data_IF_552343568641
#
_entry.id   IF_552343568641
#
_cell.length_a   1.000
_cell.length_b   1.000
_cell.length_c   1.000
_cell.angle_alpha   90.00
_cell.angle_beta   90.00
_cell.angle_gamma   90.00
#
_symmetry.space_group_name_H-M   'P 1'
#
loop_
_entity.id
_entity.type
_entity.pdbx_description
1 polymer ?
#
# COMPACT_ATOMS: atom_id res chain seq x y z
N UNK A 1 59.64 8.71 -4.01
CA UNK A 1 58.49 9.37 -2.87
C UNK A 1 57.05 10.17 -3.91
N UNK A 2 56.40 8.78 -3.41
CA UNK A 2 54.79 9.42 -3.94
C UNK A 2 54.29 10.58 -3.09
N UNK A 3 53.81 11.49 -4.25
CA UNK A 3 53.36 12.93 -3.70
C UNK A 3 52.07 12.61 -2.95
N UNK A 4 51.66 12.87 -1.68
CA UNK A 4 51.05 13.41 -0.90
C UNK A 4 49.64 13.34 -1.36
N UNK A 5 49.14 13.69 -2.87
CA UNK A 5 48.75 13.83 -3.52
C UNK A 5 47.77 13.01 -4.11
N UNK A 6 48.95 11.90 -4.62
CA UNK A 6 48.98 10.77 -5.72
C UNK A 6 48.50 9.85 -4.50
N UNK A 7 48.86 9.65 -2.99
CA UNK A 7 47.76 9.18 -2.27
C UNK A 7 46.55 9.38 -1.87
N UNK A 8 45.97 10.70 -1.99
CA UNK A 8 44.86 11.13 -1.78
C UNK A 8 44.02 10.58 -3.04
N UNK A 9 44.54 10.99 -4.23
CA UNK A 9 43.49 10.27 -5.37
C UNK A 9 43.68 9.15 -5.72
N UNK A 10 44.29 8.26 -5.42
CA UNK A 10 44.43 6.81 -5.22
C UNK A 10 43.52 6.12 -4.46
N UNK A 11 43.78 6.67 -2.73
CA UNK A 11 42.51 6.41 -1.86
C UNK A 11 41.03 6.96 -2.65
N UNK A 12 40.86 7.99 -2.93
CA UNK A 12 39.43 8.62 -3.46
C UNK A 12 39.45 7.60 -4.54
N UNK A 13 39.99 7.39 -5.80
CA UNK A 13 39.70 6.18 -6.64
C UNK A 13 39.23 4.95 -6.54
N UNK A 14 40.19 4.37 -4.95
CA UNK A 14 39.70 3.06 -4.22
C UNK A 14 38.42 3.04 -3.68
N UNK A 15 38.23 4.55 -2.87
CA UNK A 15 36.99 4.38 -2.61
C UNK A 15 35.81 4.61 -3.49
N UNK A 16 36.21 5.41 -4.25
CA UNK A 16 35.05 5.10 -6.37
C UNK A 16 35.12 3.96 -6.50
N UNK A 17 36.32 2.94 -6.96
CA UNK A 17 36.08 1.25 -6.54
C UNK A 17 35.28 0.46 -6.39
N UNK A 18 35.34 1.20 -4.81
CA UNK A 18 34.87 -0.17 -3.73
C UNK A 18 33.08 0.79 -3.37
N UNK A 19 32.83 1.97 -4.06
CA UNK A 19 31.42 1.72 -3.77
C UNK A 19 30.52 1.63 -5.39
N UNK A 20 30.29 0.24 -5.36
CA UNK A 20 29.92 -0.10 -6.16
C UNK A 20 28.37 0.37 -6.62
N UNK A 21 27.74 0.95 -6.36
CA UNK A 21 26.22 1.88 -6.24
C UNK A 21 26.08 2.96 -7.02
N UNK A 22 27.03 3.87 -7.07
CA UNK A 22 26.89 5.10 -7.84
C UNK A 22 27.03 4.97 -9.13
N UNK A 23 26.08 5.01 -10.12
CA UNK A 23 26.23 4.98 -11.55
C UNK A 23 25.83 6.29 -12.09
N UNK A 24 24.60 6.80 -11.89
CA UNK A 24 24.30 8.62 -12.37
C UNK A 24 24.29 9.33 -11.33
N UNK A 25 25.03 10.49 -11.88
CA UNK A 25 24.62 12.01 -10.82
C UNK A 25 24.20 12.94 -11.34
N UNK A 26 23.26 13.92 -11.33
CA UNK A 26 22.62 14.52 -10.93
C UNK A 26 22.38 15.95 -9.97
N UNK A 27 21.94 16.93 -10.72
CA UNK A 27 21.26 17.73 -9.73
C UNK A 27 20.33 18.49 -9.54
N UNK A 28 19.38 19.06 -8.26
CA UNK A 28 18.46 19.57 -8.15
C UNK A 28 17.84 20.57 -8.54
N UNK A 29 17.20 20.83 -9.69
CA UNK A 29 16.65 22.12 -10.53
C UNK A 29 15.47 22.84 -9.53
N UNK A 30 14.81 21.83 -9.24
CA UNK A 30 13.36 22.46 -8.29
C UNK A 30 13.57 21.53 -7.43
N UNK A 31 12.53 22.65 -6.25
CA UNK A 31 12.02 21.80 -5.25
C UNK A 31 10.70 22.13 -4.88
N UNK A 32 9.70 21.24 -4.49
CA UNK A 32 8.30 21.14 -4.79
C UNK A 32 8.05 19.96 -3.44
N UNK A 33 7.72 21.03 -2.53
CA UNK A 33 7.17 20.05 -1.33
C UNK A 33 7.60 18.82 -0.92
N UNK A 34 7.08 17.35 -1.78
CA UNK A 34 7.65 16.33 -2.11
C UNK A 34 8.03 15.86 -3.22
N UNK A 35 8.35 16.43 -4.09
CA UNK A 35 8.81 16.28 -5.33
C UNK A 35 10.17 17.12 -5.63
N UNK A 36 10.63 16.59 -6.59
CA UNK A 36 12.23 17.46 -7.15
C UNK A 36 12.23 17.04 -8.77
N UNK A 37 12.83 18.45 -9.16
CA UNK A 37 13.32 18.51 -10.65
C UNK A 37 14.79 17.98 -10.17
N UNK A 38 15.48 17.15 -11.05
CA UNK A 38 16.45 17.08 -11.46
C UNK A 38 16.87 16.75 -12.79
N UNK A 39 18.49 17.43 -13.56
CA UNK A 39 18.91 17.15 -14.57
C UNK A 39 20.56 16.84 -14.17
N UNK A 40 20.67 16.16 -15.31
CA UNK A 40 21.58 14.79 -15.25
C UNK A 40 21.96 13.81 -15.48
N UNK A 41 20.52 13.13 -14.66
CA UNK A 41 20.60 11.92 -14.69
C UNK A 41 19.46 11.24 -16.06
N UNK A 42 20.99 10.87 -16.46
CA UNK A 42 20.40 10.62 -18.23
C UNK A 42 20.39 9.08 -18.49
N UNK A 43 20.58 8.23 -17.37
CA UNK A 43 20.82 7.20 -17.48
C UNK A 43 19.47 6.15 -16.65
N UNK A 44 19.03 6.29 -15.85
CA UNK A 44 17.88 6.18 -15.09
C UNK A 44 16.58 5.14 -15.46
N UNK A 45 16.18 4.62 -14.67
CA UNK A 45 14.71 3.80 -14.72
C UNK A 45 13.92 4.18 -13.80
N UNK A 46 12.69 4.01 -14.21
CA UNK A 46 11.25 4.65 -13.32
C UNK A 46 11.11 3.37 -12.41
N UNK A 47 10.98 4.04 -11.13
CA UNK A 47 11.29 3.63 -9.69
C UNK A 47 12.63 3.18 -8.87
N UNK A 48 13.36 3.81 -10.17
CA UNK A 48 15.11 3.75 -9.36
C UNK A 48 15.22 4.53 -7.99
N UNK A 49 15.79 3.90 -6.71
CA UNK A 49 16.29 4.23 -5.93
C UNK A 49 17.21 5.48 -5.87
N UNK A 50 16.72 6.85 -5.83
CA UNK A 50 17.34 7.65 -5.37
C UNK A 50 17.98 8.21 -4.18
N UNK A 51 19.32 8.65 -4.28
CA UNK A 51 19.73 9.46 -2.41
C UNK A 51 20.23 11.09 -3.68
N UNK A 52 19.45 12.14 -2.45
CA UNK A 52 19.63 13.55 -2.47
C UNK A 52 20.49 13.94 -1.30
N UNK A 53 22.05 13.94 -1.61
CA UNK A 53 22.98 14.65 -0.35
C UNK A 53 22.94 13.95 0.99
N UNK A 54 22.71 13.04 0.84
CA UNK A 54 22.26 11.70 2.26
C UNK A 54 21.18 12.74 3.04
N UNK A 55 20.29 13.60 2.42
CA UNK A 55 19.50 13.91 3.69
C UNK A 55 18.17 13.93 3.26
N UNK A 56 17.96 13.20 1.92
CA UNK A 56 16.43 12.72 0.95
C UNK A 56 16.76 11.17 0.77
N UNK A 57 15.78 10.74 0.84
CA UNK A 57 15.30 9.64 -0.28
C UNK A 57 14.20 9.59 -0.69
N UNK A 58 14.06 9.12 -2.26
CA UNK A 58 13.47 8.85 -3.31
C UNK A 58 13.54 8.11 -4.16
N UNK A 59 12.00 8.33 -5.01
CA UNK A 59 12.40 7.44 -6.38
C UNK A 59 11.96 8.37 -7.82
N UNK A 60 12.69 7.64 -8.45
CA UNK A 60 12.05 8.11 -10.26
C UNK A 60 10.57 8.08 -10.58
N UNK A 61 10.03 9.39 -10.60
CA UNK A 61 8.81 9.49 -10.51
C UNK A 61 8.35 9.48 -12.59
N UNK A 62 9.01 10.14 -13.26
CA UNK A 62 9.01 10.39 -14.47
C UNK A 62 10.36 10.51 -15.02
N UNK A 63 10.77 10.44 -16.42
CA UNK A 63 11.45 11.05 -17.13
C UNK A 63 11.56 11.62 -17.90
N UNK A 64 11.49 12.71 -18.25
CA UNK A 64 11.03 14.14 -19.18
C UNK A 64 13.05 14.01 -19.97
N UNK A 65 12.53 14.44 -21.25
CA UNK A 65 14.10 15.15 -22.25
C UNK A 65 15.10 15.44 -21.75
N UNK A 66 14.65 16.17 -20.45
CA UNK A 66 16.01 17.27 -20.20
C UNK A 66 16.01 16.92 -18.77
N UNK A 67 15.37 16.57 -17.87
CA UNK A 67 14.72 16.21 -16.38
C UNK A 67 14.06 15.24 -16.00
N UNK A 68 14.16 14.75 -14.88
CA UNK A 68 13.41 13.66 -13.96
C UNK A 68 13.22 14.50 -12.90
N UNK A 69 11.58 14.07 -12.73
CA UNK A 69 10.88 14.26 -11.49
C UNK A 69 11.18 12.92 -10.39
N UNK A 70 11.29 13.41 -9.12
CA UNK A 70 11.50 12.30 -8.48
C UNK A 70 10.64 12.62 -7.34
N UNK A 71 10.45 11.71 -6.76
CA UNK A 71 9.43 11.46 -5.64
C UNK A 71 9.89 11.24 -4.36
N UNK A 72 10.00 12.03 -3.31
CA UNK A 72 10.87 12.07 -1.93
C UNK A 72 9.89 11.19 -0.97
N UNK A 73 10.57 10.46 -0.76
CA UNK A 73 10.00 9.31 0.61
C UNK A 73 10.22 9.61 1.95
N UNK A 74 11.79 10.11 1.95
CA UNK A 74 12.38 10.12 3.37
C UNK A 74 12.91 11.57 3.15
N UNK A 75 12.84 12.28 4.16
CA UNK A 75 13.09 13.65 4.40
C UNK A 75 14.09 13.91 5.67
N UNK A 76 15.12 14.29 5.45
CA UNK A 76 16.01 14.27 6.97
C UNK A 76 16.04 15.56 7.40
N UNK A 77 16.60 16.21 6.09
CA UNK A 77 17.37 17.45 6.51
C UNK A 77 17.11 18.55 4.88
N UNK A 78 17.18 19.88 5.13
CA UNK A 78 16.93 20.95 3.94
C UNK A 78 17.45 20.79 2.29
N UNK A 79 16.60 20.57 1.62
CA UNK A 79 17.13 20.22 0.16
C UNK A 79 17.09 21.36 -0.50
N UNK A 80 18.06 21.90 -1.37
CA UNK A 80 18.52 23.39 -1.68
C UNK A 80 18.92 22.41 -3.21
N UNK A 81 18.43 24.04 -4.14
CA UNK A 81 18.61 23.72 -5.92
C UNK A 81 20.04 23.51 -5.95
N UNK A 82 20.74 23.05 -6.99
CA UNK A 82 22.02 22.66 -6.96
C UNK A 82 22.87 21.86 -6.15
N UNK A 83 21.98 20.69 -4.90
CA UNK A 83 22.41 19.36 -4.44
C UNK A 83 22.61 18.58 -5.36
N UNK A 84 23.78 17.30 -4.81
CA UNK A 84 23.73 16.39 -6.06
C UNK A 84 22.66 15.97 -5.73
N UNK A 85 21.87 14.78 -6.55
CA UNK A 85 21.18 13.55 -6.60
C UNK A 85 22.03 12.21 -7.01
N UNK A 86 21.87 11.34 -6.72
CA UNK A 86 22.64 10.23 -6.66
C UNK A 86 21.43 8.56 -7.25
N UNK A 87 21.02 8.44 -7.99
CA UNK A 87 21.01 7.27 -8.74
C UNK A 87 21.74 6.05 -8.35
N UNK A 88 20.77 5.07 -7.71
CA UNK A 88 21.42 4.35 -6.93
C UNK A 88 21.44 2.46 -8.01
N UNK A 89 21.08 2.40 -9.31
CA UNK A 89 21.17 1.65 -10.29
C UNK A 89 20.24 0.29 -9.54
N UNK A 90 19.25 0.49 -8.79
CA UNK A 90 18.58 -0.56 -7.47
C UNK A 90 17.07 -0.02 -7.84
N UNK A 91 16.07 -0.95 -8.04
CA UNK A 91 14.83 -0.32 -7.76
C UNK A 91 14.55 0.16 -5.98
N UNK A 92 13.73 0.74 -6.19
CA UNK A 92 13.26 1.26 -4.85
C UNK A 92 12.22 0.35 -4.63
N UNK A 93 12.98 -0.21 -2.67
CA UNK A 93 12.05 -1.68 -2.80
C UNK A 93 11.72 -1.28 -0.92
N UNK A 94 10.36 -1.70 -0.45
CA UNK A 94 9.80 -1.54 0.86
C UNK A 94 10.51 -2.64 1.77
N UNK A 95 10.46 -2.47 2.91
CA UNK A 95 11.13 -3.22 3.78
C UNK A 95 10.39 -4.17 5.02
N UNK A 96 9.87 -5.39 5.18
CA UNK A 96 9.44 -5.63 5.82
C UNK A 96 10.08 -7.11 7.27
N UNK A 97 9.67 -7.07 8.19
CA UNK A 97 10.32 -8.58 8.86
C UNK A 97 9.47 -9.15 9.18
N UNK A 98 9.23 -10.95 9.34
CA UNK A 98 8.29 -11.32 9.97
C UNK A 98 7.85 -11.24 11.26
N UNK A 99 8.71 -10.32 11.99
CA UNK A 99 8.91 -10.08 13.56
C UNK A 99 7.87 -9.28 13.32
N UNK A 100 7.34 -8.61 12.77
CA UNK A 100 6.25 -7.54 12.37
C UNK A 100 4.88 -8.25 12.75
N UNK A 101 4.53 -8.91 12.71
CA UNK A 101 3.56 -9.64 13.30
C UNK A 101 3.25 -9.15 14.96
N UNK A 102 2.12 -8.55 15.48
CA UNK A 102 1.93 -8.03 15.93
C UNK A 102 1.61 -6.58 16.82
N UNK A 103 2.55 -5.97 15.72
CA UNK A 103 3.36 -5.07 15.48
C UNK A 103 2.34 -3.42 14.54
N UNK A 104 3.13 -2.45 14.72
CA UNK A 104 2.43 -1.71 13.77
C UNK A 104 3.71 -0.89 12.98
N UNK A 105 4.07 -1.46 11.74
CA UNK A 105 5.34 -0.57 10.91
C UNK A 105 5.02 -0.08 9.78
N UNK A 106 5.92 0.84 9.48
CA UNK A 106 6.13 1.68 8.20
C UNK A 106 6.64 0.60 7.20
N UNK A 107 6.36 1.09 5.85
CA UNK A 107 6.88 0.95 4.58
C UNK A 107 8.44 0.16 4.57
N UNK A 108 9.54 0.99 5.79
CA UNK A 108 10.62 0.94 6.22
C UNK A 108 11.22 -0.29 7.18
N UNK A 109 10.10 -0.68 7.45
CA UNK A 109 10.32 -1.43 8.79
C UNK A 109 10.45 -1.37 9.73
N UNK A 110 10.13 -0.05 10.07
CA UNK A 110 10.12 0.57 11.53
C UNK A 110 8.60 0.16 12.24
N UNK A 111 9.17 -0.56 13.65
CA UNK A 111 7.85 -0.32 14.68
C UNK A 111 7.72 0.88 15.25
N UNK A 112 6.55 1.28 14.74
CA UNK A 112 6.18 2.75 14.98
C UNK A 112 5.40 2.80 16.32
N UNK A 113 5.60 1.48 17.50
CA UNK A 113 4.92 1.98 18.91
C UNK A 113 6.49 1.98 19.26
N UNK A 114 6.94 0.91 19.19
CA UNK A 114 8.13 0.75 20.08
C UNK A 114 9.41 1.61 19.32
N UNK A 115 9.32 2.48 18.26
CA UNK A 115 10.12 3.57 17.59
C UNK A 115 11.99 3.13 17.61
N UNK A 116 11.30 1.52 17.08
CA UNK A 116 12.71 0.71 16.87
C UNK A 116 12.62 -0.10 15.45
N UNK A 117 13.52 0.19 14.63
CA UNK A 117 13.89 -0.62 13.46
C UNK A 117 13.72 -2.06 13.87
N UNK A 118 13.47 -3.23 13.30
CA UNK A 118 13.68 -4.70 13.16
C UNK A 118 14.94 -4.58 12.44
N UNK A 119 15.94 -5.90 12.91
CA UNK A 119 17.23 -6.41 12.49
C UNK A 119 17.31 -7.03 11.52
N UNK A 120 16.30 -7.80 11.17
CA UNK A 120 15.94 -8.82 10.26
C UNK A 120 15.12 -8.34 9.06
N UNK A 121 15.69 -7.65 8.46
CA UNK A 121 14.43 -6.81 7.00
C UNK A 121 14.55 -7.81 5.87
N UNK A 122 13.44 -8.04 5.01
CA UNK A 122 13.35 -8.41 3.95
C UNK A 122 13.12 -7.36 2.73
N UNK A 123 13.47 -6.86 1.45
CA UNK A 123 13.50 -6.29 0.79
C UNK A 123 12.19 -6.72 -0.19
N UNK A 124 11.19 -6.08 -0.89
CA UNK A 124 9.89 -6.16 -1.26
C UNK A 124 9.50 -4.78 -2.30
N UNK A 125 9.86 -5.50 -3.83
CA UNK A 125 9.60 -4.56 -5.03
C UNK A 125 7.85 -3.73 -4.47
N UNK A 126 7.88 -3.19 -5.10
CA UNK A 126 6.64 -2.13 -4.97
C UNK A 126 5.51 -2.79 -5.83
N UNK A 127 6.16 -2.77 -6.77
CA UNK A 127 5.50 -3.44 -8.09
C UNK A 127 6.44 -5.23 -8.49
N UNK A 128 5.94 -5.66 -7.38
CA UNK A 128 6.12 -7.44 -7.95
C UNK A 128 5.72 -8.03 -9.43
N UNK A 129 6.13 -9.49 -9.85
CA UNK A 129 6.12 -9.92 -10.82
C UNK A 129 4.17 -10.21 -10.13
N UNK A 130 3.08 -10.26 -11.02
CA UNK A 130 1.80 -10.70 -10.81
C UNK A 130 2.02 -11.94 -10.68
N UNK A 131 1.05 -12.61 -10.21
CA UNK A 131 0.35 -14.34 -10.33
C UNK A 131 0.14 -14.58 -11.25
N UNK A 132 1.07 -15.16 -12.44
CA UNK A 132 0.25 -15.84 -13.52
C UNK A 132 -1.00 -16.27 -13.99
N UNK A 133 -1.91 -16.21 -14.99
CA UNK A 133 -3.49 -16.52 -14.68
C UNK A 133 -3.30 -17.95 -14.62
N UNK A 134 -1.90 -18.68 -15.20
CA UNK A 134 -1.94 -20.54 -15.20
C UNK A 134 -1.89 -20.73 -14.01
N UNK A 135 -1.50 -19.83 -12.67
CA UNK A 135 -0.43 -20.05 -11.79
C UNK A 135 -2.13 -19.83 -10.52
N UNK A 136 -3.22 -19.38 -11.05
CA UNK A 136 -4.60 -18.48 -10.18
C UNK A 136 -5.17 -19.85 -9.97
N UNK A 137 -5.65 -20.10 -9.17
CA UNK A 137 -6.49 -21.28 -8.62
C UNK A 137 -8.06 -20.83 -8.62
N UNK A 138 -8.98 -21.89 -8.35
CA UNK A 138 -10.34 -21.59 -8.62
C UNK A 138 -10.83 -20.59 -7.15
N UNK A 139 -11.49 -19.76 -6.73
CA UNK A 139 -12.24 -19.94 -5.29
C UNK A 139 -12.98 -20.62 -4.63
N UNK A 140 -12.63 -21.34 -4.07
CA UNK A 140 -13.74 -22.61 -4.08
C UNK A 140 -13.98 -22.68 -2.00
N UNK A 141 -12.96 -21.77 -1.57
CA UNK A 141 -12.47 -21.90 -0.22
C UNK A 141 -13.34 -20.47 0.86
N UNK A 142 -14.24 -20.90 1.41
CA UNK A 142 -14.88 -19.92 2.59
C UNK A 142 -13.91 -19.41 2.96
N UNK A 143 -13.92 -18.01 3.29
CA UNK A 143 -13.09 -16.80 4.25
C UNK A 143 -14.65 -16.30 5.16
N UNK A 144 -14.61 -17.01 6.44
CA UNK A 144 -15.91 -16.70 7.43
C UNK A 144 -15.56 -15.29 7.95
N UNK A 145 -16.28 -14.23 7.91
CA UNK A 145 -16.08 -12.81 8.66
C UNK A 145 -16.71 -12.89 10.16
N UNK A 146 -17.58 -13.89 10.30
CA UNK A 146 -17.72 -14.00 11.74
C UNK A 146 -19.66 -13.27 11.63
N UNK A 147 -19.81 -12.41 10.95
CA UNK A 147 -20.70 -11.97 10.64
C UNK A 147 -22.03 -12.39 9.99
N UNK A 148 -22.97 -13.05 10.45
CA UNK A 148 -24.37 -13.88 10.11
C UNK A 148 -24.60 -13.78 8.63
N UNK A 149 -25.04 -12.41 8.50
CA UNK A 149 -25.49 -11.68 7.58
C UNK A 149 -24.77 -12.01 5.90
N UNK A 150 -23.59 -11.81 6.61
CA UNK A 150 -22.19 -11.63 5.07
C UNK A 150 -22.08 -13.17 5.00
N UNK A 151 -21.78 -13.84 5.88
CA UNK A 151 -21.33 -15.48 5.74
C UNK A 151 -23.01 -16.10 5.31
N UNK A 152 -23.92 -15.70 5.20
CA UNK A 152 -24.74 -16.67 4.77
C UNK A 152 -25.52 -15.96 3.59
N UNK A 153 -25.28 -14.87 3.37
CA UNK A 153 -26.03 -14.02 1.85
C UNK A 153 -24.93 -13.51 1.28
N UNK A 154 -23.93 -13.24 1.46
CA UNK A 154 -22.52 -12.85 0.88
C UNK A 154 -21.67 -13.17 1.10
N UNK A 155 -21.72 -14.56 1.21
CA UNK A 155 -20.67 -15.15 1.81
C UNK A 155 -19.16 -15.04 0.56
N UNK A 156 -17.90 -15.13 1.05
CA UNK A 156 -16.60 -14.71 0.51
C UNK A 156 -15.74 -15.70 0.42
N UNK A 157 -14.88 -15.84 -0.68
CA UNK A 157 -14.19 -16.87 -0.74
C UNK A 157 -12.79 -16.26 -0.45
N UNK A 158 -11.56 -17.23 0.12
CA UNK A 158 -10.00 -16.86 0.01
C UNK A 158 -9.34 -16.66 -1.20
N UNK A 159 -9.01 -15.89 -1.18
CA UNK A 159 -8.46 -14.74 -2.46
C UNK A 159 -9.79 -13.96 -3.64
N UNK A 160 -10.51 -14.34 -2.62
CA UNK A 160 -11.48 -12.53 -3.12
C UNK A 160 -11.60 -11.55 -2.84
N UNK A 161 -11.71 -10.50 -4.11
CA UNK A 161 -11.67 -8.64 -3.64
C UNK A 161 -12.85 -8.30 -3.24
N UNK A 162 -13.39 -8.63 -2.26
CA UNK A 162 -14.87 -8.32 -1.18
C UNK A 162 -14.66 -6.32 -0.92
N UNK A 163 -15.43 -5.56 -1.53
CA UNK A 163 -15.21 -3.84 -1.61
C UNK A 163 -16.07 -3.56 -0.15
N UNK A 164 -15.55 -2.87 0.68
CA UNK A 164 -16.61 -2.50 1.94
C UNK A 164 -17.17 -1.03 1.24
N UNK A 165 -17.90 -0.82 0.87
CA UNK A 165 -18.53 0.76 0.60
C UNK A 165 -19.46 1.18 1.78
N UNK A 166 -19.25 2.90 1.93
CA UNK A 166 -20.31 3.49 2.40
C UNK A 166 -19.92 4.57 3.01
N UNK A 167 -20.87 5.58 4.23
CA UNK A 167 -20.10 6.93 4.47
C UNK A 167 -19.68 6.86 5.83
N UNK A 168 -19.41 7.66 5.73
CA UNK A 168 -18.09 7.98 7.41
C UNK A 168 -19.05 7.29 8.56
N UNK A 169 -18.50 6.69 9.46
CA UNK A 169 -19.33 6.61 10.78
C UNK A 169 -20.18 5.52 10.21
N UNK A 170 -20.08 4.46 9.75
CA UNK A 170 -21.21 3.72 9.21
C UNK A 170 -20.73 2.34 9.71
N UNK A 171 -19.57 1.89 10.30
CA UNK A 171 -19.01 0.87 11.03
C UNK A 171 -18.01 -0.04 9.70
N UNK A 172 -17.44 0.82 8.59
CA UNK A 172 -16.46 -0.10 7.57
C UNK A 172 -15.40 -0.64 8.61
N UNK A 173 -14.89 0.21 9.34
CA UNK A 173 -13.40 -0.10 9.79
C UNK A 173 -13.96 -1.19 10.86
N UNK A 174 -15.57 -0.99 11.60
CA UNK A 174 -15.45 -1.82 12.45
C UNK A 174 -15.86 -3.54 11.57
N UNK A 175 -16.42 -3.67 10.85
CA UNK A 175 -17.02 -4.58 10.01
C UNK A 175 -15.06 -5.33 9.71
N UNK A 176 -14.37 -4.89 9.31
CA UNK A 176 -13.08 -4.94 8.89
C UNK A 176 -12.30 -5.43 10.12
N UNK A 177 -12.43 -5.16 11.55
CA UNK A 177 -11.84 -5.44 12.39
C UNK A 177 -12.94 -6.52 13.49
N UNK A 178 -13.65 -6.50 12.76
CA UNK A 178 -14.22 -8.05 13.25
C UNK A 178 -14.06 -9.45 12.19
N UNK A 179 -13.99 -9.04 10.88
CA UNK A 179 -13.48 -10.13 10.18
C UNK A 179 -12.72 -10.21 10.26
N UNK A 180 -11.07 -9.15 11.29
CA UNK A 180 -9.78 -9.96 11.23
C UNK A 180 -9.97 -11.11 12.62
N UNK A 181 -10.50 -10.24 13.66
CA UNK A 181 -10.73 -11.42 14.91
C UNK A 181 -11.36 -12.52 14.72
N UNK A 182 -12.41 -12.46 13.97
CA UNK A 182 -12.96 -14.18 13.36
C UNK A 182 -12.25 -15.02 12.52
N UNK A 183 -10.72 -14.25 12.15
CA UNK A 183 -9.81 -15.32 11.98
C UNK A 183 -8.49 -16.40 12.80
N UNK A 184 -9.00 -16.11 14.27
CA UNK A 184 -8.86 -16.34 15.38
C UNK A 184 -8.60 -17.92 15.73
N UNK A 185 -7.73 -18.66 14.87
CA UNK A 185 -7.39 -20.26 14.86
C UNK A 185 -7.71 -20.99 13.66
N UNK A 186 -7.87 -20.08 12.40
CA UNK A 186 -7.88 -20.45 11.28
C UNK A 186 -6.68 -20.30 9.99
N UNK A 187 -5.61 -19.84 10.95
CA UNK A 187 -4.57 -20.14 9.98
C UNK A 187 -4.48 -19.41 8.95
N UNK A 188 -4.87 -17.79 9.17
CA UNK A 188 -5.04 -16.90 8.31
C UNK A 188 -4.16 -15.82 9.17
N UNK A 189 -3.30 -15.21 8.30
CA UNK A 189 -2.32 -13.63 8.35
C UNK A 189 -3.20 -12.81 7.86
N UNK A 190 -3.50 -11.61 9.11
CA UNK A 190 -3.97 -10.87 8.82
C UNK A 190 -3.04 -9.01 8.63
N UNK A 191 -3.30 -8.68 7.47
CA UNK A 191 -2.50 -6.93 7.27
C UNK A 191 -3.56 -6.00 7.49
N UNK A 192 -3.73 -5.27 7.89
CA UNK A 192 -4.61 -3.76 7.96
C UNK A 192 -3.46 -2.76 7.65
N UNK A 193 -4.10 -2.37 6.63
CA UNK A 193 -3.52 -0.91 5.50
C UNK A 193 -3.93 0.28 5.82
N UNK A 194 -3.32 1.11 7.09
CA UNK A 194 -4.19 2.26 7.49
C UNK A 194 -3.34 4.00 6.65
N UNK A 195 -4.35 4.16 5.69
CA UNK A 195 -4.40 5.19 4.27
C UNK A 195 -4.56 6.38 5.25
N UNK A 196 -3.27 6.98 5.24
CA UNK A 196 -3.37 8.78 5.73
C UNK A 196 -4.51 8.70 6.98
N UNK A 197 -4.23 7.96 7.37
CA UNK A 197 -5.03 7.76 9.40
C UNK A 197 -4.34 8.55 9.96
N UNK A 198 -5.03 9.21 11.22
CA UNK A 198 -3.89 9.85 12.27
C UNK A 198 -3.35 9.18 13.21
N UNK A 199 -2.42 9.20 13.96
CA UNK A 199 -1.93 8.48 14.75
C UNK A 199 -2.83 7.55 15.75
N UNK A 200 -3.96 8.92 16.35
CA UNK A 200 -4.76 8.33 17.43
C UNK A 200 -5.60 7.12 17.00
N UNK A 201 -6.01 7.08 15.55
CA UNK A 201 -6.99 6.18 14.73
C UNK A 201 -6.13 5.13 14.95
N UNK A 202 -5.13 5.02 14.63
CA UNK A 202 -4.25 3.56 14.14
C UNK A 202 -3.75 3.14 15.68
N UNK A 203 -3.88 3.91 16.31
CA UNK A 203 -3.50 3.37 18.40
C UNK A 203 -4.54 2.33 18.77
N UNK A 204 -6.23 3.56 18.23
CA UNK A 204 -7.24 2.56 18.64
C UNK A 204 -7.62 1.55 18.27
N UNK A 205 -7.46 1.26 16.86
CA UNK A 205 -6.96 0.31 16.00
C UNK A 205 -6.27 -1.17 16.84
N UNK A 206 -4.92 -0.55 16.94
CA UNK A 206 -4.20 -1.58 17.51
C UNK A 206 -4.53 -1.97 18.75
N UNK A 207 -5.35 -1.11 19.61
CA UNK A 207 -5.46 -1.33 21.29
C UNK A 207 -6.68 -2.43 21.15
N UNK A 208 -7.85 -2.36 20.25
CA UNK A 208 -8.84 -2.74 19.89
C UNK A 208 -8.42 -4.42 19.29
N UNK A 209 -7.77 -4.35 18.44
CA UNK A 209 -7.33 -5.94 18.15
C UNK A 209 -6.55 -6.52 19.03
N UNK A 210 -5.62 -6.06 19.96
CA UNK A 210 -4.40 -6.33 21.14
C UNK A 210 -6.15 -7.03 22.26
N UNK A 211 -6.79 -6.48 22.77
CA UNK A 211 -7.76 -6.64 23.05
C UNK A 211 -8.59 -7.56 23.15
N UNK A 212 -8.91 -7.68 22.00
CA UNK A 212 -9.68 -8.79 21.31
C UNK A 212 -8.70 -10.13 21.01
N UNK A 213 -7.44 -10.13 21.59
CA UNK A 213 -6.97 -11.49 21.05
C UNK A 213 -6.05 -11.58 19.93
N UNK A 214 -6.46 -10.52 18.82
CA UNK A 214 -6.21 -10.67 17.34
C UNK A 214 -4.75 -10.07 17.19
N UNK A 215 -3.98 -9.86 17.85
CA UNK A 215 -2.64 -8.91 17.24
C UNK A 215 -1.92 -9.78 17.44
N UNK A 216 -1.72 -11.40 17.57
CA UNK A 216 -0.84 -12.25 16.79
C UNK A 216 -0.81 -12.70 15.84
N UNK A 217 -1.48 -12.54 15.25
CA UNK A 217 -1.39 -12.97 13.61
C UNK A 217 -2.04 -12.02 13.11
N UNK A 218 -1.77 -10.69 13.59
CA UNK A 218 -2.31 -9.47 12.50
C UNK A 218 -0.98 -8.45 12.40
N UNK A 219 -0.63 -7.81 11.28
CA UNK A 219 0.07 -6.39 11.27
C UNK A 219 -0.74 -5.36 10.40
N UNK A 220 -0.13 -4.17 11.55
CA UNK A 220 -0.87 -3.10 10.93
C UNK A 220 0.31 -2.42 9.85
N UNK A 221 0.01 -1.82 9.19
CA UNK A 221 0.52 -1.04 8.19
C UNK A 221 0.96 0.04 7.92
N UNK A 222 0.78 1.54 8.54
CA UNK A 222 0.52 2.66 8.56
C UNK A 222 1.11 3.40 7.48
N UNK A 223 0.39 4.43 7.12
CA UNK A 223 1.19 5.84 6.62
C UNK A 223 0.25 6.94 7.21
N UNK A 224 0.73 8.11 7.72
CA UNK A 224 0.00 9.00 8.52
C UNK A 224 -0.38 10.18 7.76
N UNK A 225 -1.32 11.15 8.03
CA UNK A 225 -1.93 12.18 6.89
C UNK A 225 -0.72 13.25 7.30
N UNK A 226 -0.08 13.28 8.12
CA UNK A 226 0.94 14.26 8.25
C UNK A 226 2.53 13.90 7.78
N UNK A 227 2.06 12.54 6.99
CA UNK A 227 3.58 12.01 6.67
C UNK A 227 3.71 12.77 5.04
N UNK A 228 4.84 12.74 4.45
CA UNK A 228 4.85 12.61 2.60
C UNK A 228 3.94 11.81 1.90
N UNK A 229 3.27 12.64 1.33
CA UNK A 229 1.89 11.45 0.26
C UNK A 229 2.59 10.48 -0.35
N UNK A 230 3.56 10.25 -0.98
CA UNK A 230 4.22 10.06 -1.24
C UNK A 230 4.10 8.17 -0.59
N UNK A 231 4.41 8.06 0.87
CA UNK A 231 4.21 7.57 1.79
C UNK A 231 3.01 6.79 1.83
N UNK A 232 1.89 7.28 1.76
CA UNK A 232 0.48 7.31 1.72
C UNK A 232 0.28 6.50 0.28
N UNK A 233 0.93 6.83 -1.23
CA UNK A 233 0.55 5.77 -2.10
C UNK A 233 1.22 4.42 -2.38
N UNK A 234 2.70 4.89 -1.90
CA UNK A 234 3.16 3.55 -1.72
C UNK A 234 3.14 2.33 -0.69
N UNK A 235 2.33 2.57 0.32
CA UNK A 235 1.88 1.79 1.59
C UNK A 235 0.83 0.50 0.80
N UNK A 236 -0.09 0.81 0.24
CA UNK A 236 -1.20 -0.54 0.06
C UNK A 236 -0.24 -1.60 -1.24
N UNK A 237 0.55 -1.12 -1.97
CA UNK A 237 1.58 -1.54 -2.65
C UNK A 237 2.71 -2.70 -2.02
N UNK A 238 3.03 -1.56 -1.22
CA UNK A 238 4.34 -2.31 -0.11
C UNK A 238 3.39 -3.98 0.49
N UNK A 239 2.35 -3.45 1.11
CA UNK A 239 1.51 -3.81 2.11
C UNK A 239 0.95 -5.85 1.34
N UNK A 240 0.80 -5.18 -0.29
CA UNK A 240 0.44 -6.46 -0.91
C UNK A 240 1.55 -7.00 -1.50
N UNK A 241 2.78 -6.40 -1.86
CA UNK A 241 4.05 -7.24 -1.93
C UNK A 241 4.26 -8.33 -1.22
N UNK A 242 4.29 -7.98 0.18
CA UNK A 242 4.48 -9.05 1.77
C UNK A 242 3.09 -9.86 1.78
N UNK A 243 1.93 -9.82 1.31
CA UNK A 243 1.24 -10.53 1.29
C UNK A 243 1.47 -11.51 -0.13
N UNK A 244 1.42 -11.45 -0.70
CA UNK A 244 1.91 -12.35 -1.81
C UNK A 244 2.99 -13.37 -1.27
N UNK A 245 4.35 -12.46 -0.98
CA UNK A 245 5.44 -13.22 -0.20
C UNK A 245 4.95 -14.18 0.56
N UNK A 246 4.04 -14.10 1.46
CA UNK A 246 3.16 -14.89 2.08
C UNK A 246 2.40 -15.91 1.66
N UNK A 247 1.68 -15.62 0.68
CA UNK A 247 1.07 -16.97 -0.24
C UNK A 247 1.87 -17.39 -0.69
N UNK A 248 2.89 -16.94 -1.45
CA UNK A 248 3.87 -18.03 -1.79
C UNK A 248 4.40 -19.54 -0.73
N UNK A 249 4.46 -18.51 0.71
CA UNK A 249 4.49 -19.78 1.47
C UNK A 249 3.38 -20.29 1.77
N UNK A 250 2.55 -20.37 0.84
CA UNK A 250 1.32 -21.44 1.68
C UNK A 250 0.34 -20.75 2.64
N UNK A 251 0.71 -19.36 3.53
CA UNK A 251 -0.45 -18.61 4.14
C UNK A 251 -1.21 -18.24 3.38
N UNK A 252 -2.66 -17.98 4.19
CA UNK A 252 -3.91 -17.29 3.80
C UNK A 252 -3.70 -16.61 4.16
N UNK A 253 -4.01 -14.85 3.81
CA UNK A 253 -3.62 -13.88 4.24
C UNK A 253 -5.32 -13.04 3.77
N UNK A 254 -5.30 -12.39 4.53
CA UNK A 254 -6.19 -11.17 5.20
C UNK A 254 -5.59 -9.65 4.81
N UNK A 255 -6.06 -9.38 3.67
CA UNK A 255 -5.60 -7.54 3.80
C UNK A 255 -6.76 -6.86 3.77
N UNK A 256 -6.41 -6.03 4.21
CA UNK A 256 -7.35 -4.73 4.65
C UNK A 256 -7.12 -3.89 3.96
N UNK A 257 -7.57 -2.72 3.32
CA UNK A 257 -6.79 -0.92 2.81
C UNK A 257 -7.95 -0.20 3.11
N UNK A 258 -7.38 0.18 4.04
CA UNK A 258 -8.59 1.54 4.60
C UNK A 258 -7.91 2.80 4.60
N UNK A 259 -8.24 3.92 3.86
CA UNK A 259 -9.14 3.40 2.49
C UNK A 259 -8.79 3.82 1.37
N UNK A 260 -9.43 3.23 0.03
CA UNK A 260 -8.98 3.41 -0.93
C UNK A 260 -9.64 4.90 -1.87
N UNK A 261 -10.57 5.78 -0.91
CA UNK A 261 -10.54 7.20 -1.36
C UNK A 261 -9.59 8.00 -1.05
N UNK A 262 -9.16 7.78 -0.13
CA UNK A 262 -7.95 8.58 0.68
C UNK A 262 -6.84 8.27 -0.59
N UNK A 263 -6.05 7.46 -0.38
CA UNK A 263 -5.34 7.10 -1.46
C UNK A 263 -5.41 7.68 -3.26
N UNK A 264 -6.36 7.54 -3.06
CA UNK A 264 -6.82 8.04 -4.90
C UNK A 264 -6.56 9.77 -4.72
N UNK A 265 -7.02 10.42 -3.62
CA UNK A 265 -7.29 11.77 -3.29
C UNK A 265 -5.62 11.88 -3.34
N UNK A 266 -4.63 11.09 -2.83
CA UNK A 266 -3.03 11.10 -3.03
C UNK A 266 -2.51 11.03 -3.87
N UNK A 267 -2.82 9.96 -4.89
CA UNK A 267 -2.40 9.95 -6.29
C UNK A 267 -2.74 10.65 -7.12
N UNK A 268 -4.18 11.47 -7.08
CA UNK A 268 -4.53 13.25 -7.83
C UNK A 268 -3.44 13.85 -7.60
N UNK A 269 -3.09 14.22 -5.99
CA UNK A 269 -2.40 15.26 -5.50
C UNK A 269 -0.73 15.16 -6.06
N UNK A 270 -0.40 13.55 -6.10
CA UNK A 270 0.65 13.67 -6.74
C UNK A 270 1.20 13.99 -8.23
N UNK A 271 -0.25 13.21 -9.18
CA UNK A 271 -0.94 13.47 -10.47
C UNK A 271 -0.45 15.03 -10.60
N UNK A 272 -1.39 16.12 -10.19
CA UNK A 272 -1.56 17.27 -10.29
C UNK A 272 -0.24 17.77 -10.35
N UNK A 273 0.99 18.29 -9.61
CA UNK A 273 2.33 18.26 -8.83
C UNK A 273 3.02 17.88 -10.00
N UNK A 274 3.23 16.71 -10.50
CA UNK A 274 3.98 16.18 -11.78
C UNK A 274 3.78 17.14 -12.92
N UNK A 275 2.60 17.90 -12.98
CA UNK A 275 1.85 18.37 -14.09
C UNK A 275 1.29 17.64 -15.48
N UNK A 276 0.96 16.24 -14.85
CA UNK A 276 0.43 15.15 -15.73
C UNK A 276 -1.38 15.98 -15.76
N UNK A 277 -2.02 15.53 -17.41
CA UNK A 277 -3.20 15.99 -17.57
C UNK A 277 -4.29 15.47 -16.40
N UNK A 278 -4.72 16.48 -16.08
CA UNK A 278 -6.06 15.35 -15.32
C UNK A 278 -7.60 15.09 -16.27
N UNK A 279 -7.75 13.80 -15.90
CA UNK A 279 -8.54 13.38 -16.34
C UNK A 279 -10.30 13.65 -15.33
N UNK A 280 -11.14 13.45 -15.83
CA UNK A 280 -12.54 13.25 -15.00
C UNK A 280 -12.52 13.49 -13.27
N UNK A 281 -13.21 13.99 -12.71
CA UNK A 281 -12.86 15.33 -11.55
C UNK A 281 -11.36 15.08 -10.95
N UNK A 282 -10.51 15.11 -12.29
CA UNK A 282 -9.35 16.13 -11.22
C UNK A 282 -8.45 14.86 -11.10
N UNK A 283 -9.05 13.20 -11.44
CA UNK A 283 -8.24 12.25 -11.55
C UNK A 283 -7.23 12.08 -12.40
N UNK A 284 -5.78 11.70 -12.10
CA UNK A 284 -5.46 10.81 -13.38
C UNK A 284 -5.99 9.69 -13.87
N UNK A 285 -5.70 10.04 -15.64
CA UNK A 285 -6.64 8.97 -16.34
C UNK A 285 -5.92 7.69 -16.21
N UNK A 286 -5.02 7.48 -15.42
CA UNK A 286 -4.64 6.09 -15.10
C UNK A 286 -4.85 5.42 -13.89
N UNK A 287 -5.66 6.45 -13.11
CA UNK A 287 -6.36 6.09 -11.81
C UNK A 287 -7.22 4.27 -11.87
N UNK A 288 -7.78 4.02 -12.46
CA UNK A 288 -8.51 2.71 -12.56
C UNK A 288 -7.47 1.84 -13.04
N UNK A 289 -6.52 2.32 -13.66
CA UNK A 289 -5.01 1.26 -13.73
C UNK A 289 -4.17 0.89 -12.59
N UNK A 290 -4.10 2.24 -11.89
CA UNK A 290 -3.40 2.05 -10.53
C UNK A 290 -4.57 0.84 -9.59
N UNK A 291 -5.66 1.26 -9.51
CA UNK A 291 -6.17 0.65 -8.45
C UNK A 291 -6.36 -0.43 -8.89
N UNK A 292 -6.68 -1.14 -10.25
CA UNK A 292 -6.36 -2.62 -11.06
C UNK A 292 -5.41 -3.48 -10.54
N UNK A 293 -4.23 -2.98 -10.65
CA UNK A 293 -2.74 -3.33 -10.15
C UNK A 293 -2.61 -4.33 -9.19
N UNK A 294 -3.07 -3.34 -8.38
CA UNK A 294 -3.15 -3.17 -6.89
C UNK A 294 -4.32 -4.19 -6.63
N UNK A 295 -5.18 -4.20 -6.42
CA UNK A 295 -6.57 -5.01 -6.29
C UNK A 295 -6.69 -6.68 -6.87
N UNK A 296 -5.93 -6.80 -8.46
CA UNK A 296 -5.70 -7.97 -8.92
C UNK A 296 -4.53 -9.17 -8.32
N UNK A 297 -4.27 -7.87 -7.65
CA UNK A 297 -2.84 -9.26 -6.73
C UNK A 297 -3.60 -9.71 -5.58
N UNK A 298 -5.02 -9.75 -5.41
CA UNK A 298 -5.89 -10.62 -4.53
C UNK A 298 -6.19 -12.00 -5.29
N UNK A 299 -5.99 -13.14 -5.02
CA UNK A 299 -6.46 -14.33 -5.74
C UNK A 299 -5.88 -15.81 -5.18
N UNK A 300 -6.53 -16.92 -5.14
CA UNK A 300 -5.93 -17.90 -4.47
C UNK A 300 -4.99 -18.89 -5.72
N UNK A 301 -3.75 -19.01 -4.71
CA UNK A 301 -2.31 -19.31 -5.91
C UNK A 301 -2.90 -20.87 -5.76
N UNK A 302 -2.86 -21.74 -7.04
CA UNK A 302 -2.69 -22.89 -7.39
C UNK A 302 -1.88 -24.12 -6.27
N UNK A 303 -1.04 -23.81 -6.26
CA UNK A 303 0.14 -24.44 -4.93
C UNK A 303 0.32 -23.69 -3.55
N UNK A 304 -0.30 -22.34 -3.35
CA UNK A 304 0.15 -21.79 -2.51
C UNK A 304 -1.13 -21.29 -1.70
N UNK A 305 -0.86 -20.74 -0.82
CA UNK A 305 -1.65 -19.75 0.10
C UNK A 305 -3.29 -18.90 -1.13
N UNK A 306 -3.72 -17.77 -0.27
CA UNK A 306 -4.92 -17.04 -1.02
C UNK A 306 -4.20 -15.63 -0.22
N UNK A 307 -4.57 -14.76 -1.21
CA UNK A 307 -4.66 -13.08 -0.44
C UNK A 307 -6.21 -12.86 -1.02
N UNK A 308 -6.65 -12.61 0.77
CA UNK A 308 -8.45 -11.88 0.13
C UNK A 308 -7.81 -10.57 0.81
N UNK A 309 -8.61 -9.91 -0.44
CA UNK A 309 -8.48 -8.69 -0.03
C UNK A 309 -10.09 -8.12 0.27
N UNK A 310 -10.03 -6.84 1.55
CA UNK A 310 -11.45 -6.22 1.88
C UNK A 310 -10.57 -4.69 1.55
N UNK A 311 -11.08 -3.81 0.59
CA UNK A 311 -11.03 -3.09 -0.09
C UNK A 311 -12.03 -1.67 0.93
N UNK A 312 -11.54 -1.05 1.31
CA UNK A 312 -12.62 0.04 2.25
C UNK A 312 -12.64 1.44 1.10
N UNK A 313 -13.69 1.91 1.01
CA UNK A 313 -14.25 3.34 0.15
C UNK A 313 -15.11 3.78 0.84
N UNK A 314 -14.66 5.15 1.50
CA UNK A 314 -15.62 6.17 2.27
C UNK A 314 -16.60 7.00 0.75
N UNK A 315 -17.89 7.13 1.12
CA UNK A 315 -18.77 7.99 0.25
C UNK A 315 -19.00 8.92 0.73
N UNK A 316 -20.15 9.95 -0.17
CA UNK A 316 -20.30 11.07 0.92
C UNK A 316 -21.84 11.24 0.11
N UNK A 317 -22.57 11.13 1.36
CA UNK A 317 -24.22 11.34 1.38
C UNK A 317 -24.86 10.27 0.17
N UNK A 318 -24.19 8.49 0.69
CA UNK A 318 -24.48 7.01 0.55
C UNK A 318 -24.30 7.17 -1.09
N UNK A 319 -23.62 8.28 -2.01
CA UNK A 319 -23.65 7.96 -3.30
C UNK A 319 -22.30 6.90 -3.82
N UNK A 320 -22.92 6.07 -3.91
CA UNK A 320 -21.49 4.89 -4.84
C UNK A 320 -21.36 4.96 -5.89
N UNK A 321 -22.24 6.24 -6.61
CA UNK A 321 -21.75 6.13 -8.25
C UNK A 321 -21.12 7.18 -8.59
N UNK A 322 -20.13 7.90 -7.72
CA UNK A 322 -19.07 8.73 -7.80
C UNK A 322 -17.78 7.76 -8.72
N UNK A 323 -17.07 8.64 -9.28
CA UNK A 323 -15.96 8.06 -9.94
C UNK A 323 -14.98 7.01 -9.46
N UNK A 324 -14.61 7.35 -8.11
CA UNK A 324 -13.64 6.27 -7.53
C UNK A 324 -14.57 4.75 -7.18
N UNK A 325 -15.43 5.18 -6.66
CA UNK A 325 -16.50 4.19 -6.03
C UNK A 325 -16.96 3.44 -7.27
N UNK A 326 -17.19 3.73 -8.65
CA UNK A 326 -17.57 2.82 -9.71
C UNK A 326 -16.36 2.43 -10.15
N UNK A 327 -15.22 2.64 -10.32
CA UNK A 327 -14.18 2.09 -10.54
C UNK A 327 -13.86 0.93 -9.61
N UNK A 328 -13.25 1.38 -8.17
CA UNK A 328 -13.75 0.25 -7.31
C UNK A 328 -14.21 -1.30 -7.29
N UNK A 329 -15.70 -0.58 -7.50
CA UNK A 329 -16.78 -1.44 -7.86
C UNK A 329 -16.58 -2.43 -8.97
N UNK A 330 -15.99 -2.20 -9.97
CA UNK A 330 -16.00 -2.90 -11.49
C UNK A 330 -14.86 -3.84 -11.57
N UNK A 331 -13.63 -3.59 -10.23
CA UNK A 331 -12.41 -4.48 -10.38
C UNK A 331 -12.93 -5.45 -9.48
N UNK A 332 -13.64 -5.16 -8.20
CA UNK A 332 -13.70 -6.18 -6.91
C UNK A 332 -14.64 -7.26 -7.41
N UNK A 333 -14.65 -8.38 -6.83
CA UNK A 333 -15.76 -9.25 -6.64
C UNK A 333 -17.06 -9.60 -6.54
N UNK A 334 -17.50 -8.18 -5.52
CA UNK A 334 -18.84 -7.76 -4.85
C UNK A 334 -18.14 -6.51 -4.28
N UNK A 335 -19.55 -6.45 -3.50
CA UNK A 335 -19.45 -5.24 -2.88
C UNK A 335 -20.39 -5.33 -1.26
N UNK A 336 -20.28 -4.45 -0.50
CA UNK A 336 -21.13 -4.87 0.76
C UNK A 336 -21.38 -3.23 1.18
N UNK A 337 -22.58 -3.04 0.97
CA UNK A 337 -23.14 -1.44 1.07
C UNK A 337 -23.27 -0.89 2.07
N UNK A 338 -23.10 -0.12 3.29
CA UNK A 338 -22.75 -0.01 4.31
C UNK A 338 -23.84 1.45 4.24
N UNK A 339 -25.33 1.03 4.77
CA UNK A 339 -26.33 2.61 5.02
C UNK A 339 -26.30 2.79 6.10
N UNK A 340 -26.44 4.53 5.73
CA UNK A 340 -26.33 5.28 7.32
C UNK A 340 -27.64 5.48 7.74
N UNK A 341 -28.87 4.98 6.91
CA UNK A 341 -30.09 5.37 7.19
C UNK A 341 -30.40 3.61 8.38
N UNK A 342 -29.49 2.38 7.48
CA UNK A 342 -29.86 1.26 8.63
C UNK A 342 -29.30 1.68 9.72
N UNK A 343 -28.13 2.29 10.00
CA UNK A 343 -27.16 2.32 11.07
C UNK A 343 -27.77 3.48 11.86
N UNK A 344 -28.62 4.80 11.17
CA UNK A 344 -29.42 5.33 12.33
C UNK A 344 -30.61 4.77 12.75
N UNK A 345 -31.32 3.66 12.29
CA UNK A 345 -31.98 2.56 12.91
C UNK A 345 -32.07 1.95 13.77
N UNK A 346 -30.02 1.53 13.92
CA UNK A 346 -29.62 0.73 15.10
C UNK A 346 -29.38 -0.55 14.63
N UNK A 347 -30.07 -0.51 13.20
CA UNK A 347 -29.11 -2.19 12.46
C UNK A 347 -27.69 -2.69 13.04
N UNK A 348 -27.73 -3.30 13.13
CA UNK A 348 -25.94 -3.16 12.80
C UNK A 348 -25.39 -4.79 12.76
N UNK A 349 -24.44 -5.51 11.74
CA UNK A 349 -23.95 -4.41 10.45
C UNK A 349 -25.23 -3.58 10.13
N UNK A 350 -24.86 -2.09 9.45
CA UNK A 350 -25.76 -1.72 8.92
C UNK A 350 -25.73 -1.86 7.19
N UNK A 351 -25.76 -2.74 7.29
CA UNK A 351 -25.72 -3.22 5.42
C UNK A 351 -26.78 -3.00 4.87
N UNK A 352 -26.53 -2.57 3.61
CA UNK A 352 -28.13 -2.40 2.59
C UNK A 352 -27.82 -3.81 1.80
N UNK A 353 -28.84 -4.62 2.26
CA UNK A 353 -29.08 -6.02 1.30
C UNK A 353 -29.49 -6.11 -0.13
N UNK A 354 -30.15 -4.94 -0.28
CA UNK A 354 -30.37 -4.59 -1.56
C UNK A 354 -29.19 -4.38 -2.57
N UNK A 355 -28.81 -3.48 -2.29
CA UNK A 355 -27.43 -2.94 -3.08
C UNK A 355 -26.14 -3.69 -2.98
N UNK A 356 -26.10 -4.43 -1.83
CA UNK A 356 -24.54 -5.50 -1.65
C UNK A 356 -25.01 -7.00 -2.56
N UNK A 357 -23.52 -6.95 -3.50
CA UNK A 357 -23.32 -8.10 -3.80
C UNK A 357 -22.27 -9.11 -3.59
N UNK A 358 -22.10 -10.58 -3.47
CA UNK A 358 -20.93 -11.27 -3.84
C UNK A 358 -20.84 -12.09 -5.19
N UNK A 359 -19.66 -11.75 -6.28
CA UNK A 359 -20.29 -12.55 -7.30
C UNK A 359 -19.35 -14.04 -7.42
N UNK A 360 -18.65 -14.24 -6.66
CA UNK A 360 -17.87 -15.34 -6.63
C UNK A 360 -18.93 -16.35 -5.21
N UNK A 361 -19.70 -15.78 -4.21
CA UNK A 361 -20.16 -16.42 -3.06
C UNK A 361 -20.59 -17.66 -3.46
N UNK A 362 -21.37 -18.17 -4.20
CA UNK A 362 -22.22 -19.29 -4.50
C UNK A 362 -21.11 -20.46 -5.11
N UNK A 363 -19.88 -19.96 -5.53
CA UNK A 363 -18.72 -20.90 -5.41
C UNK A 363 -18.50 -21.71 -3.92
N UNK A 364 -18.34 -21.05 -2.73
CA UNK A 364 -17.66 -20.75 -1.11
C UNK A 364 -19.16 -21.50 -0.67
N UNK A 365 -20.32 -21.30 -1.25
CA UNK A 365 -21.49 -21.82 0.09
C UNK A 365 -21.18 -23.35 0.29
N UNK A 366 -21.40 -23.39 1.88
CA UNK A 366 -21.53 -25.27 1.57
C UNK A 366 -23.42 -25.73 1.95
#
# INVERSE_FOLDING_TARGET
>A
MKNKWDEKIDNKITEIKNNENVYSTGKVIKVSNYMLEASGLNDVSFYEEVNINNVAKGYVLSILSNKVLISLVEVTGEIKTGDLVYALKKEFKCLFSLDSVGKVVDIFGNDLIAGKKFDKLIEFPIEGEQVSIMDRGLVKREFLTGITGIDLIYPIGKGQRQLIIGDKKTGKTQLCLDAIVNQKGKNVLCIYVALGKTKKEVKDIYYELTKRGAASYTIIIASFHDELPTRTYLTPYAALSFAEALMMQKFDVLVVLDDLKKHADIYRQISLNSKKTPGRDAYPSDIFFTHSRMLERGCQHINGGSVTILPVVETKGGDITDYISTNIISITDGQLVMSTKNFSKGEKPAIDYGLSVSRLGGNVQS
#
